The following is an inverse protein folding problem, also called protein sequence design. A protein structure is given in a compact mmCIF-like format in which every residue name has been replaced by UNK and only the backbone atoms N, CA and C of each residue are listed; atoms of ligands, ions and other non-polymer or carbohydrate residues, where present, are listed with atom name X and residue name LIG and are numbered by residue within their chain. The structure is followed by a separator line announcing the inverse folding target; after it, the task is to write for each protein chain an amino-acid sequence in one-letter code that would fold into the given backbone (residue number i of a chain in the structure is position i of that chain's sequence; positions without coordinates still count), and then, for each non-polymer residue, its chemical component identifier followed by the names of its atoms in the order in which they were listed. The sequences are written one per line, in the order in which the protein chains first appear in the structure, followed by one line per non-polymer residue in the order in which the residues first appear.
data_IF_814808298299
#
_entry.id   IF_814808298299
#
_cell.length_a   1.000
_cell.length_b   1.000
_cell.length_c   1.000
_cell.angle_alpha   90.00
_cell.angle_beta   90.00
_cell.angle_gamma   90.00
#
_symmetry.space_group_name_H-M   'P 1'
#
loop_
_entity.id
_entity.type
_entity.pdbx_description
1 polymer ?
#
# COMPACT_ATOMS: atom_id res chain seq x y z
N UNK A 1 -8.14 21.44 -5.59
CA UNK A 1 -8.44 19.92 -4.96
C UNK A 1 -7.11 19.13 -4.35
N UNK A 2 -6.45 18.84 -2.77
CA UNK A 2 -5.54 18.26 -2.40
C UNK A 2 -5.26 17.37 -2.86
N UNK A 3 -4.14 16.76 -3.02
CA UNK A 3 -3.68 15.45 -3.23
C UNK A 3 -3.50 14.47 -2.09
N UNK A 4 -3.93 13.06 -1.80
CA UNK A 4 -3.28 11.93 -1.00
C UNK A 4 -3.30 11.18 -1.75
N UNK A 5 -2.44 9.93 -0.50
CA UNK A 5 -2.03 8.77 -1.07
C UNK A 5 -2.45 7.89 -0.16
N UNK A 6 -2.09 6.68 -0.12
CA UNK A 6 -2.40 5.61 0.57
C UNK A 6 -0.88 4.61 0.32
N UNK A 7 -0.26 3.66 0.94
CA UNK A 7 0.55 2.94 0.37
C UNK A 7 0.93 1.65 2.22
N UNK A 8 1.47 0.84 1.64
CA UNK A 8 1.29 -0.10 2.52
C UNK A 8 3.56 -0.01 2.59
N UNK A 9 3.80 0.25 2.05
CA UNK A 9 5.73 0.59 2.15
C UNK A 9 5.53 1.84 3.45
N UNK A 10 6.40 1.42 4.70
CA UNK A 10 7.12 2.39 6.04
C UNK A 10 7.19 3.99 5.20
N UNK A 11 7.02 4.59 5.53
CA UNK A 11 7.20 5.95 5.22
C UNK A 11 8.36 6.15 6.18
N UNK A 12 9.73 6.70 5.70
CA UNK A 12 10.77 7.61 6.21
C UNK A 12 10.48 9.17 6.11
N UNK A 13 11.17 10.19 7.52
CA UNK A 13 11.42 11.19 7.32
C UNK A 13 11.70 11.90 5.98
N UNK A 14 12.64 10.68 4.94
CA UNK A 14 13.14 11.14 3.84
C UNK A 14 12.06 10.85 2.64
N UNK A 15 11.46 9.82 3.02
CA UNK A 15 10.33 9.34 1.87
C UNK A 15 9.47 10.72 2.07
N UNK A 16 8.93 10.45 3.42
CA UNK A 16 7.75 11.17 3.91
C UNK A 16 7.87 13.09 2.91
N UNK A 17 9.02 13.42 2.97
CA UNK A 17 9.42 14.80 2.30
C UNK A 17 9.78 14.78 1.52
N UNK A 18 10.04 13.70 0.21
CA UNK A 18 9.84 13.76 -0.83
C UNK A 18 8.59 13.51 -1.53
N UNK A 19 7.74 12.89 -1.29
CA UNK A 19 6.26 12.83 -1.39
C UNK A 19 5.61 14.24 -1.21
N UNK A 20 5.78 14.57 0.19
CA UNK A 20 5.26 16.12 0.40
C UNK A 20 5.64 17.16 -0.98
N UNK A 21 7.08 17.01 -0.96
CA UNK A 21 7.67 17.58 -2.40
C UNK A 21 6.99 17.46 -3.61
N UNK A 22 6.81 15.96 -3.82
CA UNK A 22 5.85 15.51 -5.14
C UNK A 22 4.77 16.13 -5.07
N UNK A 23 3.62 16.76 -4.25
CA UNK A 23 2.79 17.54 -3.69
C UNK A 23 1.75 16.44 -3.07
N UNK A 24 2.15 15.69 -2.41
CA UNK A 24 0.97 15.38 -1.84
C UNK A 24 0.66 15.83 -0.32
N UNK A 25 -0.70 15.83 -0.04
CA UNK A 25 -1.23 16.82 1.16
C UNK A 25 -1.43 15.97 2.89
N UNK A 26 -1.94 14.86 1.64
CA UNK A 26 -2.45 13.08 2.75
C UNK A 26 -1.78 12.60 2.67
N UNK A 27 -1.59 11.56 3.36
CA UNK A 27 -1.72 10.18 3.20
C UNK A 27 -2.39 9.02 4.68
N UNK A 28 -2.79 8.38 3.94
CA UNK A 28 -3.62 7.62 4.64
C UNK A 28 -2.58 5.96 4.68
N UNK A 29 -2.38 5.48 6.41
CA UNK A 29 -1.55 4.35 6.24
C UNK A 29 -2.50 3.53 7.58
N UNK A 30 -2.01 1.54 7.57
CA UNK A 30 -2.46 1.07 8.20
C UNK A 30 -1.81 0.92 9.65
N UNK A 31 -3.24 0.74 10.06
CA UNK A 31 -3.19 0.47 11.82
C UNK A 31 -2.97 -1.12 11.44
N UNK A 32 -2.41 -1.77 12.94
CA UNK A 32 -2.67 -3.39 12.78
C UNK A 32 -1.46 -3.91 12.95
N UNK A 33 -0.93 -5.08 12.91
CA UNK A 33 0.44 -5.92 13.18
C UNK A 33 1.16 -6.71 11.58
N UNK A 34 0.58 -5.96 10.89
CA UNK A 34 1.00 -6.87 9.67
C UNK A 34 2.59 -5.74 9.06
N UNK A 35 3.10 -6.17 7.85
CA UNK A 35 3.83 -5.46 6.91
C UNK A 35 3.85 -4.06 6.64
N UNK A 36 2.38 -3.92 6.50
CA UNK A 36 1.90 -3.13 5.77
C UNK A 36 1.83 -1.77 7.04
N UNK A 37 1.79 -2.16 8.47
CA UNK A 37 1.55 -1.29 9.72
C UNK A 37 2.43 -0.01 9.85
N UNK A 38 2.43 1.30 10.23
CA UNK A 38 2.61 1.98 10.64
C UNK A 38 3.04 2.25 12.32
N UNK A 39 4.01 2.78 12.91
CA UNK A 39 4.33 2.89 14.24
C UNK A 39 4.19 4.83 14.58
N UNK A 40 4.37 5.25 15.60
CA UNK A 40 4.36 6.41 16.27
C UNK A 40 5.51 6.88 15.50
N UNK A 41 6.81 6.33 15.80
CA UNK A 41 8.10 6.85 14.61
C UNK A 41 7.51 7.10 13.10
N UNK A 42 6.81 6.51 12.57
CA UNK A 42 6.87 6.96 11.15
C UNK A 42 5.18 8.21 10.97
N UNK A 43 4.56 8.07 12.43
CA UNK A 43 3.44 9.11 12.24
C UNK A 43 4.69 10.77 12.40
N UNK A 44 4.86 11.07 13.31
CA UNK A 44 6.05 11.82 13.87
C UNK A 44 7.08 12.29 12.44
N UNK A 45 7.40 11.28 11.77
CA UNK A 45 7.89 11.58 10.73
C UNK A 45 7.37 12.45 9.10
N UNK A 46 5.61 11.68 9.34
CA UNK A 46 4.62 12.24 8.04
C UNK A 46 4.30 13.56 8.65
N UNK A 47 4.42 14.14 9.81
CA UNK A 47 3.78 15.20 10.28
C UNK A 47 5.10 16.23 10.00
N UNK A 48 6.21 15.48 10.51
CA UNK A 48 7.69 16.53 10.43
C UNK A 48 7.83 16.84 9.04
N UNK A 49 7.10 15.85 8.22
CA UNK A 49 7.03 16.49 6.84
C UNK A 49 6.21 17.23 5.85
N UNK A 50 5.08 17.74 6.89
CA UNK A 50 4.20 18.51 6.66
C UNK A 50 2.95 18.13 6.27
N UNK A 51 2.44 16.30 6.23
CA UNK A 51 2.22 15.67 4.93
C UNK A 51 0.59 15.46 6.58
N UNK A 52 -0.81 15.31 6.47
CA UNK A 52 -1.36 14.97 7.35
C UNK A 52 -1.65 13.51 6.91
N UNK A 53 -2.04 12.65 8.45
CA UNK A 53 -2.20 11.33 8.52
C UNK A 53 -3.24 10.87 8.92
N UNK A 54 -3.61 10.07 7.98
CA UNK A 54 -5.62 9.50 7.68
C UNK A 54 -5.39 7.50 8.32
N UNK A 55 -5.75 7.30 9.34
CA UNK A 55 -5.78 6.02 9.50
C UNK A 55 -6.43 5.05 8.89
N UNK A 56 -6.10 4.01 8.30
CA UNK A 56 -6.76 2.48 7.71
C UNK A 56 -6.67 1.39 8.85
N UNK A 57 -8.25 0.32 9.18
CA UNK A 57 -7.76 -0.40 9.41
C UNK A 57 -8.44 -1.48 8.57
N UNK A 58 -7.50 -2.44 7.97
CA UNK A 58 -7.79 -3.53 7.28
C UNK A 58 -7.60 -4.77 7.27
N UNK A 59 -7.97 -6.04 7.15
CA UNK A 59 -7.97 -7.64 7.65
C UNK A 59 -8.24 -8.32 6.53
N UNK A 60 -9.23 -9.09 6.52
CA UNK A 60 -9.91 -9.77 5.71
C UNK A 60 -11.27 -9.43 5.00
N UNK A 61 -11.02 -8.34 4.99
CA UNK A 61 -12.43 -7.59 4.41
C UNK A 61 -12.44 -7.85 2.37
N UNK A 62 -12.55 -8.89 2.56
CA UNK A 62 -12.26 -9.02 0.59
C UNK A 62 -13.55 -10.20 0.03
N UNK A 63 -14.38 -10.59 1.11
CA UNK A 63 -15.37 -11.28 1.26
C UNK A 63 -16.68 -11.24 1.94
N UNK A 64 -17.66 -11.69 2.26
CA UNK A 64 -18.91 -11.48 2.55
C UNK A 64 -19.06 -12.40 3.69
N UNK A 65 -18.44 -12.88 3.90
CA UNK A 65 -19.01 -14.06 5.11
C UNK A 65 -17.87 -13.38 6.19
N UNK A 66 -16.92 -12.48 5.92
CA UNK A 66 -16.25 -11.58 7.10
C UNK A 66 -16.87 -10.23 8.00
N UNK A 67 -18.09 -10.19 7.38
CA UNK A 67 -18.64 -8.97 7.27
C UNK A 67 -20.15 -9.69 8.20
N UNK A 68 -19.68 -9.54 10.05
CA UNK A 68 -20.41 -10.20 10.73
C UNK A 68 -20.56 -8.80 11.71
N UNK A 69 -21.89 -8.89 12.74
CA UNK A 69 -21.65 -7.77 13.95
C UNK A 69 -20.80 -8.12 15.09
N UNK A 70 -20.39 -9.50 15.05
CA UNK A 70 -19.46 -10.08 16.16
C UNK A 70 -17.95 -9.68 15.55
N UNK A 71 -17.75 -9.52 14.25
CA UNK A 71 -16.39 -9.43 13.50
C UNK A 71 -15.85 -7.90 13.30
N UNK A 72 -17.04 -6.83 13.63
CA UNK A 72 -17.37 -5.67 13.76
C UNK A 72 -16.54 -5.03 14.72
N UNK A 73 -17.77 -5.83 16.05
CA UNK A 73 -17.24 -5.43 17.51
C UNK A 73 -15.53 -5.91 17.65
N UNK A 74 -15.22 -7.05 16.84
CA UNK A 74 -13.75 -7.61 17.26
C UNK A 74 -13.11 -6.40 16.78
N UNK A 75 -13.06 -5.96 15.78
CA UNK A 75 -12.10 -4.97 14.38
C UNK A 75 -11.97 -3.71 15.31
N UNK A 76 -13.20 -3.29 16.14
CA UNK A 76 -13.46 -2.05 16.12
C UNK A 76 -12.26 -1.83 17.24
N UNK A 77 -12.61 -2.68 18.34
CA UNK A 77 -11.50 -3.02 19.41
C UNK A 77 -10.18 -2.71 19.42
N UNK A 78 -10.20 -3.78 18.43
CA UNK A 78 -8.21 -4.13 17.76
C UNK A 78 -7.77 -2.47 16.88
N UNK A 79 -8.66 -2.03 16.11
CA UNK A 79 -8.37 -0.67 15.89
C UNK A 79 -8.18 0.62 17.07
N UNK A 80 -9.08 0.65 17.98
CA UNK A 80 -8.97 1.59 18.83
C UNK A 80 -7.64 1.62 19.65
N UNK A 81 -7.35 -0.03 20.01
CA UNK A 81 -6.22 -0.90 20.69
C UNK A 81 -4.82 -0.02 20.13
N UNK A 82 -4.45 -0.12 18.58
CA UNK A 82 -3.81 0.52 17.45
C UNK A 82 -3.67 2.17 17.54
N UNK A 83 -4.87 2.06 17.19
CA UNK A 83 -4.41 3.70 17.14
C UNK A 83 -4.43 4.66 18.43
N UNK A 84 -4.45 4.25 19.79
CA UNK A 84 -3.90 4.20 20.94
C UNK A 84 -2.54 4.27 21.15
N UNK A 85 -1.98 3.19 20.69
CA UNK A 85 -0.49 2.91 20.63
C UNK A 85 0.29 3.73 19.53
N UNK A 86 -0.30 4.24 18.33
CA UNK A 86 0.83 4.59 17.20
C UNK A 86 0.48 6.12 18.03
N UNK A 87 -0.19 6.71 18.90
CA UNK A 87 -0.73 7.85 19.20
C UNK A 87 -1.71 9.30 18.26
N UNK A 88 -2.38 7.94 17.65
CA UNK A 88 -4.00 8.68 16.57
C UNK A 88 -4.81 9.50 18.28
N UNK A 89 -4.58 10.67 17.41
CA UNK A 89 -5.73 11.84 18.45
C UNK A 89 -7.35 11.59 18.27
N UNK A 90 -8.23 11.76 19.67
CA UNK A 90 -9.30 11.27 19.67
C UNK A 90 -10.46 12.44 18.67
N UNK A 91 -11.05 12.07 18.19
CA UNK A 91 -12.32 12.67 17.40
C UNK A 91 -11.76 12.37 15.79
N UNK A 92 -10.83 12.17 15.36
CA UNK A 92 -10.07 11.95 13.95
C UNK A 92 -10.57 10.27 13.48
N UNK A 93 -10.83 10.27 12.48
CA UNK A 93 -11.05 8.83 11.85
C UNK A 93 -10.57 8.00 12.02
N UNK A 94 -10.81 6.36 11.78
CA UNK A 94 -10.14 5.24 11.15
C UNK A 94 -11.31 4.56 10.12
N UNK A 95 -10.82 4.31 9.23
CA UNK A 95 -11.29 3.85 7.64
C UNK A 95 -11.46 2.29 8.05
N UNK A 96 -12.38 1.85 8.31
CA UNK A 96 -12.90 0.18 7.75
C UNK A 96 -13.14 0.07 6.14
N UNK A 97 -13.06 -0.95 5.69
CA UNK A 97 -12.31 -1.44 4.72
C UNK A 97 -13.58 -2.76 3.95
N UNK A 98 -14.17 -1.84 2.60
CA UNK A 98 -14.94 -3.24 2.50
C UNK A 98 -14.38 -3.17 0.83
N UNK A 99 -13.12 -4.12 0.70
CA UNK A 99 -12.02 -4.36 -0.28
C UNK A 99 -12.46 -5.46 -1.45
N UNK A 100 -13.82 -5.28 -1.73
CA UNK A 100 -13.93 -6.06 -2.54
C UNK A 100 -15.06 -6.20 -3.35
N UNK A 101 -15.34 -6.16 -4.70
CA UNK A 101 -16.56 -6.30 -5.64
C UNK A 101 -17.99 -6.70 -4.62
N UNK A 102 -18.65 -6.01 -4.06
CA UNK A 102 -19.54 -6.28 -2.56
C UNK A 102 -20.86 -6.63 -3.97
N UNK A 103 -21.60 -7.11 -3.67
CA UNK A 103 -22.80 -7.28 -4.65
C UNK A 103 -24.26 -7.00 -3.58
N UNK A 104 -25.13 -6.20 -4.22
CA UNK A 104 -26.47 -5.48 -3.48
C UNK A 104 -26.60 -6.61 -2.48
N UNK A 105 -26.65 -7.90 -2.41
CA UNK A 105 -27.10 -8.92 -1.79
C UNK A 105 -26.27 -9.07 -0.54
N UNK A 106 -24.81 -8.52 -0.45
CA UNK A 106 -24.23 -8.13 0.70
C UNK A 106 -24.33 -7.04 1.89
N UNK A 107 -25.03 -6.32 1.18
CA UNK A 107 -25.27 -4.66 1.90
C UNK A 107 -25.66 -5.34 3.56
N UNK A 108 -26.29 -5.91 3.91
CA UNK A 108 -26.87 -6.60 4.86
C UNK A 108 -25.56 -7.12 5.78
N UNK A 109 -25.22 -7.92 5.18
CA UNK A 109 -23.84 -8.10 6.22
C UNK A 109 -23.17 -6.99 6.09
N UNK A 110 -22.91 -6.04 5.78
CA UNK A 110 -22.30 -4.94 5.91
C UNK A 110 -22.42 -3.78 6.62
N UNK A 111 -23.69 -3.74 6.91
CA UNK A 111 -24.55 -2.88 8.05
C UNK A 111 -24.35 -3.67 9.30
N UNK A 112 -24.32 -5.09 9.41
CA UNK A 112 -24.09 -5.79 10.22
C UNK A 112 -23.07 -5.37 11.00
N UNK A 113 -21.85 -5.47 10.60
CA UNK A 113 -20.92 -5.06 10.82
C UNK A 113 -20.82 -4.00 11.21
N UNK A 114 -20.78 -2.94 10.25
CA UNK A 114 -20.77 -1.37 10.89
C UNK A 114 -21.48 -1.16 11.97
N UNK A 115 -22.61 -1.66 12.08
CA UNK A 115 -23.21 -1.90 13.62
C UNK A 115 -22.36 -2.03 14.92
N UNK A 116 -21.60 -3.29 14.48
CA UNK A 116 -20.78 -3.86 15.60
C UNK A 116 -20.04 -2.56 15.84
N UNK A 117 -19.05 -2.09 14.69
CA UNK A 117 -18.04 -1.38 14.60
C UNK A 117 -18.97 -0.12 15.44
N UNK A 118 -19.75 0.59 15.19
CA UNK A 118 -20.58 1.42 15.64
C UNK A 118 -20.70 1.34 17.28
N UNK A 119 -21.22 0.45 17.78
CA UNK A 119 -21.52 -0.19 19.47
C UNK A 119 -20.08 0.17 19.66
N UNK A 120 -18.99 -0.03 19.44
CA UNK A 120 -17.72 -0.23 20.24
C UNK A 120 -16.67 0.83 20.26
N UNK A 121 -16.94 1.90 19.09
CA UNK A 121 -16.09 2.73 18.96
C UNK A 121 -16.40 3.85 19.74
N UNK A 122 -15.58 4.57 20.50
CA UNK A 122 -15.70 5.87 21.34
C UNK A 122 -15.09 6.90 20.83
N UNK A 123 -13.92 6.56 21.00
CA UNK A 123 -12.45 8.26 20.93
C UNK A 123 -12.70 8.71 19.38
N UNK A 124 -13.00 7.93 18.82
CA UNK A 124 -12.91 7.67 17.32
C UNK A 124 -13.93 8.08 16.64
N UNK A 125 -13.72 8.53 15.03
CA UNK A 125 -15.10 8.67 14.30
C UNK A 125 -14.87 7.55 13.02
N UNK A 126 -15.89 7.42 12.48
CA UNK A 126 -15.68 6.09 11.83
C UNK A 126 -15.67 6.50 10.35
N UNK A 127 -14.85 6.02 9.01
CA UNK A 127 -14.69 6.33 8.11
C UNK A 127 -14.87 4.64 7.24
N UNK A 128 -15.36 4.64 6.23
CA UNK A 128 -15.53 3.29 5.41
C UNK A 128 -15.05 3.70 4.05
N UNK A 129 -14.15 2.31 3.54
CA UNK A 129 -13.61 2.63 1.97
C UNK A 129 -14.74 1.68 1.41
N UNK A 130 -14.80 1.62 0.45
CA UNK A 130 -15.36 0.37 -0.27
C UNK A 130 -15.60 1.53 -1.88
N UNK A 131 -16.75 0.08 -2.83
CA UNK A 131 -17.18 0.79 -4.03
C UNK A 131 -17.99 1.63 -3.75
N UNK A 132 -18.85 2.06 -5.05
CA UNK A 132 -20.07 3.13 -5.30
C UNK A 132 -20.96 2.76 -4.35
N UNK A 133 -21.46 1.29 -4.92
CA UNK A 133 -22.58 0.83 -4.13
C UNK A 133 -22.61 0.59 -2.50
N UNK A 134 -21.44 0.40 -2.14
CA UNK A 134 -21.04 0.31 -0.75
C UNK A 134 -21.27 1.49 -0.02
N UNK A 135 -20.63 2.50 -0.58
CA UNK A 135 -20.89 4.10 0.03
C UNK A 135 -21.92 4.52 -0.13
N UNK A 136 -22.49 4.47 -1.31
CA UNK A 136 -24.01 5.29 -1.17
C UNK A 136 -25.17 3.93 -0.26
N UNK A 137 -24.65 2.96 0.54
CA UNK A 137 -25.59 2.16 1.13
C UNK A 137 -25.53 2.17 2.19
N UNK A 138 -24.28 2.57 2.66
CA UNK A 138 -23.49 2.93 4.17
C UNK A 138 -23.68 4.47 4.40
N UNK A 139 -24.29 5.01 3.82
CA UNK A 139 -23.88 7.08 3.73
C UNK A 139 -24.16 7.47 5.02
N UNK A 140 -25.64 6.80 5.44
CA UNK A 140 -25.49 7.51 7.09
C UNK A 140 -25.64 6.67 8.02
N UNK A 141 -24.62 5.54 7.99
CA UNK A 141 -24.33 5.18 9.02
C UNK A 141 -22.31 5.42 9.40
N UNK A 142 -21.98 5.91 9.10
CA UNK A 142 -20.24 6.49 9.24
C UNK A 142 -20.42 7.92 8.86
N UNK A 143 -19.33 8.25 9.29
CA UNK A 143 -18.69 9.52 9.73
C UNK A 143 -18.66 10.04 8.21
N UNK A 144 -17.13 8.78 7.55
CA UNK A 144 -16.47 9.67 6.37
C UNK A 144 -16.64 8.45 5.50
N UNK A 145 -16.48 8.67 4.47
CA UNK A 145 -16.51 8.09 3.25
C UNK A 145 -15.22 8.22 2.34
N UNK A 146 -14.54 6.86 2.13
CA UNK A 146 -13.38 6.87 0.83
C UNK A 146 -13.81 6.09 -0.17
N UNK A 147 -14.16 6.50 -1.08
CA UNK A 147 -14.76 5.59 -2.51
C UNK A 147 -13.69 5.58 -3.30
N UNK A 148 -13.64 3.74 -3.72
CA UNK A 148 -12.56 3.73 -4.66
C UNK A 148 -13.34 3.95 -5.99
N UNK A 149 -12.39 3.87 -7.10
CA UNK A 149 -12.73 3.96 -8.19
C UNK A 149 -13.02 2.49 -8.82
N UNK A 150 -12.37 1.10 -8.41
CA UNK A 150 -12.71 -0.01 -8.54
C UNK A 150 -14.13 -0.54 -8.03
N UNK A 151 -14.73 -1.34 -8.81
CA UNK A 151 -16.05 -1.71 -8.46
C UNK A 151 -16.69 -0.64 -8.99
N UNK A 152 -16.64 0.50 -8.58
CA UNK A 152 -17.28 1.73 -8.99
C UNK A 152 -18.60 2.00 -10.43
N UNK A 153 -17.86 0.93 -11.10
CA UNK A 153 -18.70 1.53 -12.74
C UNK A 153 -18.25 2.73 -13.50
N UNK A 154 -17.13 3.48 -13.10
CA UNK A 154 -16.61 4.65 -13.32
C UNK A 154 -17.73 6.04 -12.67
N UNK A 155 -19.02 5.64 -11.29
CA UNK A 155 -19.23 6.48 -10.89
C UNK A 155 -18.80 7.04 -9.48
N UNK A 156 -18.54 8.24 -9.05
CA UNK A 156 -18.17 9.06 -8.04
C UNK A 156 -19.17 9.98 -7.45
N UNK A 157 -19.49 9.19 -6.15
CA UNK A 157 -20.87 9.98 -5.12
C UNK A 157 -19.59 11.58 -5.20
N UNK A 158 -20.74 12.42 -4.85
CA UNK A 158 -20.27 13.53 -4.53
C UNK A 158 -20.19 14.25 -3.39
N UNK A 159 -20.98 13.62 -1.96
CA UNK A 159 -20.94 13.41 -0.86
C UNK A 159 -19.79 12.88 0.29
N UNK A 160 -19.00 12.10 -0.86
CA UNK A 160 -17.36 11.57 -0.60
C UNK A 160 -16.36 12.64 0.33
N UNK A 161 -15.30 11.91 0.79
CA UNK A 161 -14.32 13.16 1.89
C UNK A 161 -12.80 12.13 0.75
N UNK A 162 -13.11 11.31 0.30
CA UNK A 162 -11.76 10.94 -0.55
C UNK A 162 -12.71 9.69 -1.63
N UNK A 163 -11.27 9.76 -2.52
CA UNK A 163 -11.36 9.05 -3.87
C UNK A 163 -10.24 8.46 -4.39
N UNK A 164 -10.05 7.47 -4.43
CA UNK A 164 -9.26 6.29 -4.61
C UNK A 164 -9.34 6.20 -6.29
N UNK A 165 -8.15 6.65 -6.98
CA UNK A 165 -8.74 6.72 -8.57
C UNK A 165 -7.54 6.08 -9.44
N UNK A 166 -6.37 6.13 -9.43
CA UNK A 166 -5.30 4.79 -9.82
C UNK A 166 -4.57 4.30 -8.52
N UNK A 167 -4.09 2.75 -8.84
CA UNK A 167 -4.01 2.19 -8.13
C UNK A 167 -2.40 1.84 -8.11
N UNK A 168 -0.97 1.04 -7.51
CA UNK A 168 0.02 0.74 -7.95
C UNK A 168 1.15 1.62 -8.90
N UNK A 169 1.37 3.31 -8.40
CA UNK A 169 2.14 3.73 -9.05
C UNK A 169 3.14 4.39 -7.94
N UNK A 170 4.18 3.98 -8.58
CA UNK A 170 5.50 4.44 -8.38
C UNK A 170 6.07 6.02 -7.89
N UNK A 171 5.83 6.89 -6.76
CA UNK A 171 6.94 7.93 -6.67
C UNK A 171 7.42 7.79 -5.70
N UNK A 172 8.84 8.79 -6.14
CA UNK A 172 9.65 8.75 -5.15
C UNK A 172 10.74 7.61 -4.78
N UNK A 173 10.44 6.22 -5.52
CA UNK A 173 10.43 5.14 -5.17
C UNK A 173 9.88 4.20 -4.21
N UNK A 174 8.20 4.69 -4.24
CA UNK A 174 7.39 4.40 -3.54
C UNK A 174 6.18 3.75 -4.12
N UNK A 175 5.63 2.55 -3.72
CA UNK A 175 4.37 2.25 -4.65
C UNK A 175 3.24 2.44 -3.42
N UNK A 176 2.67 3.81 -4.56
CA UNK A 176 1.11 4.06 -3.74
C UNK A 176 0.23 3.88 -4.51
N UNK A 177 -1.13 3.86 -3.79
CA UNK A 177 -2.67 4.32 -4.38
C UNK A 177 -2.88 5.89 -4.65
N UNK A 178 -3.30 6.81 -5.64
CA UNK A 178 -3.06 8.07 -5.20
C UNK A 178 -4.67 8.20 -5.02
N UNK A 179 -5.07 9.37 -4.52
CA UNK A 179 -6.57 9.37 -4.03
C UNK A 179 -6.42 11.35 -4.34
N UNK A 180 -7.89 11.70 -4.18
CA UNK A 180 -8.57 13.00 -4.29
C UNK A 180 -9.04 12.91 -3.03
N UNK A 181 -8.66 14.07 -2.27
CA UNK A 181 -9.04 14.70 -0.95
C UNK A 181 -10.37 16.15 -1.73
N UNK A 182 -11.51 15.80 -1.49
CA UNK A 182 -12.90 16.22 -1.60
C UNK A 182 -13.23 16.92 -0.64
N UNK A 183 -13.37 16.56 0.46
CA UNK A 183 -13.80 17.21 1.75
C UNK A 183 -12.63 16.52 2.73
N UNK A 184 -12.92 17.68 4.01
CA UNK A 184 -11.96 16.94 5.13
C UNK A 184 -12.14 15.45 5.39
N UNK A 185 -11.25 14.64 5.21
CA UNK A 185 -11.22 13.34 5.66
C UNK A 185 -11.57 12.89 7.24
N UNK A 186 -11.23 13.71 8.26
CA UNK A 186 -11.22 13.35 9.32
C UNK A 186 -9.67 12.93 9.97
N UNK A 187 -8.86 13.83 9.01
CA UNK A 187 -7.26 13.50 9.28
C UNK A 187 -6.69 13.93 10.83
N UNK A 188 -5.76 13.57 10.87
CA UNK A 188 -4.98 13.44 12.41
C UNK A 188 -4.56 15.26 13.19
N UNK A 189 -5.03 15.74 11.91
CA UNK A 189 -4.70 17.36 11.62
C UNK A 189 -3.08 17.77 11.83
N UNK A 190 -2.73 18.81 12.07
CA UNK A 190 -1.14 18.86 12.71
C UNK A 190 -1.60 18.82 13.90
N UNK A 191 -0.92 17.60 14.59
CA UNK A 191 -0.73 17.56 16.13
C UNK A 191 -0.48 18.64 16.64
N UNK A 192 -0.97 19.06 17.62
CA UNK A 192 -0.99 20.86 18.05
C UNK A 192 0.51 20.67 18.63
N UNK A 193 1.28 21.53 17.88
CA UNK A 193 2.97 21.21 18.09
C UNK A 193 2.84 21.76 19.51
N UNK A 194 3.27 21.43 21.04
CA UNK A 194 4.06 21.88 21.80
C UNK A 194 5.25 22.94 21.07
N UNK A 195 5.28 23.95 21.12
CA UNK A 195 6.27 25.09 20.62
C UNK A 195 7.58 24.58 20.66
N UNK A 196 7.72 23.83 19.47
CA UNK A 196 9.42 23.52 19.07
C UNK A 196 9.73 24.75 18.13
N UNK A 197 10.87 25.13 19.19
CA UNK A 197 11.68 26.52 18.32
C UNK A 197 11.52 26.08 17.04
N UNK A 198 11.64 27.10 15.78
CA UNK A 198 12.09 27.05 14.37
C UNK A 198 13.41 27.01 14.32
N UNK A 199 13.88 26.28 13.99
CA UNK A 199 15.64 26.16 13.31
C UNK A 199 14.83 26.02 11.65
N UNK A 200 15.51 26.57 11.00
CA UNK A 200 15.40 26.42 9.32
C UNK A 200 16.78 25.34 8.93
N UNK A 201 16.23 24.28 9.10
CA UNK A 201 16.99 23.21 8.48
C UNK A 201 17.18 23.26 7.18
N UNK A 202 18.24 23.50 6.18
CA UNK A 202 18.23 23.48 5.14
C UNK A 202 18.74 22.02 4.69
N UNK A 203 17.63 21.54 4.07
CA UNK A 203 18.40 19.91 3.57
C UNK A 203 19.15 19.89 2.46
N UNK A 204 20.29 19.50 3.48
CA UNK A 204 21.70 18.67 2.15
C UNK A 204 20.46 17.79 1.21
N UNK A 205 20.68 18.28 0.67
CA UNK A 205 20.99 16.38 -0.68
C UNK A 205 21.57 15.38 -0.09
N UNK A 206 21.00 14.17 0.62
CA UNK A 206 21.39 13.18 1.15
C UNK A 206 22.26 12.93 -0.01
N UNK A 207 23.78 12.64 -0.07
CA UNK A 207 24.52 12.20 -1.41
C UNK A 207 24.74 10.25 -1.24
N UNK A 208 23.81 9.94 -2.11
CA UNK A 208 24.00 8.26 -2.15
C UNK A 208 25.45 8.34 -2.28
N UNK A 209 26.17 7.18 -1.02
CA UNK A 209 27.47 6.80 -1.60
C UNK A 209 27.53 5.60 -2.68
N UNK A 210 28.64 4.82 -3.09
CA UNK A 210 28.83 3.55 -4.13
C UNK A 210 28.14 2.80 -3.04
N UNK A 211 28.41 2.61 -1.65
CA UNK A 211 27.93 1.50 -1.22
C UNK A 211 27.85 1.74 0.37
N UNK A 212 27.43 0.94 1.16
CA UNK A 212 27.20 0.52 2.59
C UNK A 212 27.61 -0.89 3.25
N UNK A 213 28.07 -0.45 4.17
CA UNK A 213 28.94 -2.13 5.08
C UNK A 213 27.69 -1.82 5.93
N UNK A 214 27.01 -2.99 5.66
CA UNK A 214 26.04 -3.52 6.70
C UNK A 214 26.38 -3.40 8.55
N UNK A 215 25.49 -3.19 9.59
CA UNK A 215 26.02 -3.01 11.12
C UNK A 215 24.96 -3.99 11.24
N UNK A 216 25.78 -4.30 13.02
CA UNK A 216 24.75 -5.34 13.24
C UNK A 216 23.42 -4.52 13.89
N UNK A 217 22.55 -5.66 13.33
CA UNK A 217 21.17 -4.99 13.49
C UNK A 217 20.74 -4.25 12.37
N UNK A 218 21.04 -3.87 11.68
CA UNK A 218 20.96 -3.24 9.94
C UNK A 218 19.41 -3.98 9.25
N UNK A 219 18.57 -3.69 8.51
CA UNK A 219 17.62 -3.96 7.85
C UNK A 219 17.61 -3.83 6.22
N UNK A 220 17.68 -4.36 5.40
CA UNK A 220 17.96 -3.87 3.99
C UNK A 220 16.65 -2.39 3.40
N UNK A 221 15.79 -2.56 4.32
CA UNK A 221 14.13 -1.77 4.41
C UNK A 221 14.98 -0.50 5.06
N UNK A 222 15.71 -0.43 6.36
CA UNK A 222 16.20 0.78 6.93
C UNK A 222 17.74 1.50 6.24
N UNK A 223 18.38 0.62 5.27
CA UNK A 223 19.34 1.15 5.04
C UNK A 223 19.06 1.82 3.26
N UNK A 224 17.93 1.10 2.98
CA UNK A 224 17.24 1.34 1.37
C UNK A 224 16.99 2.83 1.95
N UNK A 225 15.88 3.23 3.01
CA UNK A 225 15.37 4.21 3.48
C UNK A 225 16.35 5.22 3.81
N UNK A 226 17.61 4.92 4.66
CA UNK A 226 18.35 5.86 5.19
C UNK A 226 19.04 7.01 3.79
N UNK A 227 19.15 6.52 2.76
CA UNK A 227 19.60 6.59 1.36
C UNK A 227 18.48 7.61 0.07
N UNK A 228 17.27 7.05 0.64
CA UNK A 228 16.06 6.97 -0.64
C UNK A 228 15.81 6.15 -1.94
N UNK A 229 16.41 4.97 -1.44
CA UNK A 229 16.34 3.75 -2.20
C UNK A 229 15.42 2.67 -1.52
N UNK A 230 14.56 2.13 -2.82
CA UNK A 230 13.90 0.37 -2.31
C UNK A 230 14.94 -0.30 -1.95
N UNK A 231 14.73 -1.13 -0.72
CA UNK A 231 14.90 -1.86 -0.89
C UNK A 231 15.17 -3.55 -1.36
N UNK A 232 14.34 -3.35 -2.29
CA UNK A 232 14.34 -4.23 -3.76
C UNK A 232 15.01 -3.83 -4.68
N UNK A 233 15.15 -2.21 -4.92
CA UNK A 233 16.23 -2.33 -6.02
C UNK A 233 17.87 -2.55 -4.88
N UNK A 234 18.33 -2.70 -3.77
CA UNK A 234 19.24 -2.55 -3.03
C UNK A 234 19.50 -3.97 -3.41
N UNK A 235 18.23 -4.99 -2.97
CA UNK A 235 18.22 -6.31 -3.18
C UNK A 235 19.02 -6.92 -4.54
N UNK A 236 18.34 -6.01 -5.42
CA UNK A 236 18.65 -6.39 -6.43
C UNK A 236 19.67 -5.88 -7.32
N UNK A 237 20.59 -4.67 -7.16
CA UNK A 237 21.60 -4.49 -7.21
C UNK A 237 22.70 -5.19 -6.66
N UNK A 238 22.50 -5.82 -5.75
CA UNK A 238 23.54 -6.55 -4.87
C UNK A 238 23.01 -7.93 -4.72
N UNK A 239 22.66 -8.78 -5.66
CA UNK A 239 21.62 -10.10 -6.12
C UNK A 239 21.62 -10.92 -4.89
N UNK A 240 20.73 -9.99 -3.93
CA UNK A 240 20.44 -10.83 -2.93
C UNK A 240 19.46 -11.92 -3.43
N UNK A 241 19.12 -13.56 -2.56
CA UNK A 241 18.06 -13.96 -2.56
C UNK A 241 16.98 -13.85 -1.27
N UNK A 242 17.24 -13.43 -0.35
CA UNK A 242 16.03 -12.70 0.53
C UNK A 242 16.60 -11.54 0.67
N UNK A 243 16.05 -11.01 2.03
CA UNK A 243 15.70 -9.82 2.61
C UNK A 243 17.12 -9.93 3.84
N UNK A 244 17.49 -10.89 3.95
CA UNK A 244 18.34 -11.32 4.69
C UNK A 244 20.13 -10.43 4.59
N UNK A 245 20.58 -10.09 5.38
CA UNK A 245 22.23 -9.24 5.36
C UNK A 245 22.47 -9.54 6.52
N UNK A 246 24.26 -9.54 6.15
CA UNK A 246 24.61 -9.50 7.71
C UNK A 246 25.74 -8.84 7.88
N UNK A 247 25.78 -8.38 9.09
CA UNK A 247 27.12 -7.48 9.78
C UNK A 247 28.26 -7.62 9.11
N UNK A 248 29.07 -6.83 8.43
CA UNK A 248 30.09 -6.76 7.51
C UNK A 248 29.80 -6.81 6.19
N UNK A 249 28.61 -6.95 5.80
CA UNK A 249 28.23 -7.21 3.94
C UNK A 249 28.52 -6.35 3.64
N UNK A 250 28.96 -5.54 2.48
CA UNK A 250 28.73 -4.81 1.91
C UNK A 250 28.24 -4.70 0.59
N UNK A 251 26.91 -3.77 0.61
CA UNK A 251 25.97 -3.56 -0.38
C UNK A 251 26.30 -2.19 -1.07
N UNK A 252 26.34 -2.65 -2.34
CA UNK A 252 26.23 -1.21 -3.59
C UNK A 252 24.60 -0.66 -3.55
N UNK A 253 24.86 0.92 -3.76
CA UNK A 253 23.92 1.39 -3.20
C UNK A 253 23.33 2.05 -4.57
N UNK A 254 24.05 1.74 -5.62
CA UNK A 254 23.80 2.35 -6.78
C UNK A 254 23.56 1.48 -8.33
N UNK A 255 23.06 1.20 -9.22
CA UNK A 255 22.59 0.51 -10.29
C UNK A 255 23.61 0.36 -11.04
N UNK A 256 23.98 -0.93 -10.74
CA UNK A 256 24.71 -1.69 -11.94
C UNK A 256 24.79 -1.30 -13.10
N UNK A 257 25.91 -0.23 -13.64
CA UNK A 257 25.63 0.43 -15.13
C UNK A 257 26.26 -0.97 -16.30
N UNK A 258 25.46 -1.80 -15.99
CA UNK A 258 25.75 -3.51 -17.25
C UNK A 258 25.72 -2.64 -18.58
N UNK A 259 26.99 -1.99 -19.36
CA UNK A 259 27.07 -2.27 -20.72
C UNK A 259 26.60 -3.07 -21.48
N UNK A 260 25.32 -3.56 -21.45
CA UNK A 260 24.54 -4.73 -21.85
C UNK A 260 24.85 -4.81 -23.25
N UNK A 261 25.35 -6.04 -23.96
CA UNK A 261 25.47 -5.59 -25.37
C UNK A 261 23.79 -6.31 -26.10
N UNK A 262 23.25 -5.81 -26.86
CA UNK A 262 22.15 -5.73 -27.41
C UNK A 262 21.88 -6.98 -28.46
N UNK A 263 20.83 -8.10 -27.95
CA UNK A 263 20.17 -8.71 -28.67
C UNK A 263 18.69 -8.66 -28.93
N UNK A 264 18.10 -7.73 -29.74
CA UNK A 264 16.89 -7.73 -30.50
C UNK A 264 15.88 -8.38 -29.78
N UNK A 265 15.38 -8.12 -28.75
CA UNK A 265 13.86 -8.56 -28.11
C UNK A 265 13.47 -7.00 -27.21
N UNK A 266 12.46 -6.57 -27.38
CA UNK A 266 11.92 -5.69 -26.81
C UNK A 266 11.53 -6.07 -25.44
N UNK A 267 12.29 -5.42 -24.55
CA UNK A 267 12.82 -5.57 -22.98
C UNK A 267 10.93 -4.85 -22.60
N UNK A 268 9.92 -5.76 -22.03
CA UNK A 268 8.75 -5.92 -21.67
C UNK A 268 8.84 -5.02 -20.32
N UNK A 269 8.86 -4.28 -19.65
CA UNK A 269 9.42 -3.75 -18.23
C UNK A 269 8.25 -4.45 -17.24
N UNK A 270 8.77 -4.96 -16.14
CA UNK A 270 7.88 -5.17 -15.31
C UNK A 270 6.72 -4.33 -14.94
N UNK A 271 5.36 -4.75 -14.70
CA UNK A 271 4.36 -4.35 -14.24
C UNK A 271 4.12 -3.52 -13.24
N UNK A 272 5.29 -3.52 -11.78
CA UNK A 272 5.84 -3.17 -10.48
C UNK A 272 4.92 -3.73 -9.53
N UNK A 273 4.34 -5.02 -10.20
CA UNK A 273 3.23 -6.18 -8.91
C UNK A 273 3.41 -6.87 -9.06
N UNK A 274 3.42 -7.70 -8.43
CA UNK A 274 2.79 -9.51 -8.41
C UNK A 274 1.16 -9.91 -9.19
N UNK A 275 1.29 -10.69 -10.31
CA UNK A 275 0.20 -11.12 -11.23
C UNK A 275 0.10 -12.32 -10.63
N UNK A 276 -1.13 -13.11 -9.96
CA UNK A 276 -1.31 -13.77 -9.16
C UNK A 276 -2.44 -14.35 -9.53
N UNK A 277 -3.67 -15.26 -8.77
CA UNK A 277 -4.67 -15.99 -9.32
C UNK A 277 -5.67 -14.63 -8.27
N UNK A 278 -6.99 -14.35 -9.31
CA UNK A 278 -7.51 -12.76 -9.22
C UNK A 278 -7.01 -12.13 -10.13
N UNK A 279 -5.69 -11.92 -10.12
CA UNK A 279 -5.37 -10.13 -11.29
C UNK A 279 -6.13 -10.96 -12.83
N UNK A 280 -6.37 -9.64 -13.29
CA UNK A 280 -7.01 -9.63 -14.52
C UNK A 280 -6.24 -9.00 -15.46
N UNK A 281 -6.28 -8.27 -16.68
CA UNK A 281 -5.83 -7.74 -17.99
C UNK A 281 -4.80 -7.64 -18.67
N UNK A 282 -4.09 -6.58 -19.42
CA UNK A 282 -3.26 -7.05 -20.47
C UNK A 282 -2.19 -8.03 -20.15
N UNK A 283 -1.64 -7.61 -18.72
CA UNK A 283 -0.21 -8.77 -18.42
C UNK A 283 -0.82 -9.91 -18.04
N UNK A 284 -1.95 -10.14 -17.87
CA UNK A 284 -2.42 -11.09 -17.40
C UNK A 284 -2.61 -12.24 -18.75
N UNK A 285 -2.87 -11.56 -19.62
CA UNK A 285 -3.18 -11.95 -20.79
C UNK A 285 -2.04 -12.22 -21.70
N UNK A 286 -0.84 -11.23 -21.74
CA UNK A 286 0.76 -11.46 -21.86
C UNK A 286 1.24 -12.89 -21.01
N UNK A 287 0.97 -13.15 -19.49
CA UNK A 287 1.31 -14.07 -19.23
C UNK A 287 1.03 -15.37 -19.86
N UNK A 288 -0.12 -15.44 -19.79
CA UNK A 288 -1.20 -16.87 -20.38
C UNK A 288 -0.85 -17.22 -21.81
N UNK A 289 -0.45 -16.48 -22.48
CA UNK A 289 0.11 -16.40 -24.09
C UNK A 289 1.75 -16.98 -23.76
N UNK A 290 2.58 -16.66 -22.81
CA UNK A 290 3.68 -17.07 -22.56
C UNK A 290 3.77 -17.90 -21.71
N UNK A 291 2.73 -18.83 -21.00
CA UNK A 291 2.52 -19.96 -20.45
C UNK A 291 1.89 -21.43 -21.37
N UNK A 292 1.11 -20.72 -22.64
CA UNK A 292 0.62 -21.30 -23.44
C UNK A 292 -1.11 -21.81 -23.29
N UNK A 293 -1.76 -21.06 -22.00
CA UNK A 293 -2.77 -20.98 -21.78
C UNK A 293 -4.44 -19.99 -22.63
N UNK A 294 -5.62 -20.19 -22.97
CA UNK A 294 -5.95 -19.47 -23.45
C UNK A 294 -6.32 -17.93 -22.67
N UNK A 295 -5.65 -17.28 -23.67
CA UNK A 295 -5.61 -15.71 -23.37
C UNK A 295 -6.64 -14.88 -22.82
N UNK A 296 -7.51 -15.32 -21.96
CA UNK A 296 -9.04 -14.27 -21.54
C UNK A 296 -8.85 -13.15 -20.53
N UNK A 297 -6.98 -13.09 -20.20
CA UNK A 297 -7.08 -11.92 -19.41
C UNK A 297 -7.36 -12.11 -17.68
N UNK A 298 -7.70 -13.29 -17.79
CA UNK A 298 -7.96 -13.71 -16.44
C UNK A 298 -7.38 -14.52 -15.18
N UNK A 299 -6.46 -14.18 -14.78
CA UNK A 299 -5.77 -14.97 -13.94
C UNK A 299 -6.16 -16.47 -12.93
N UNK A 300 -6.82 -17.52 -13.38
CA UNK A 300 -7.49 -18.30 -12.86
C UNK A 300 -6.61 -19.36 -12.54
N UNK A 301 -7.42 -20.72 -11.63
CA UNK A 301 -6.43 -21.73 -12.00
C UNK A 301 -5.68 -22.44 -12.21
N UNK A 302 -6.21 -22.27 -13.76
CA UNK A 302 -6.06 -22.93 -14.81
C UNK A 302 -4.20 -21.68 -15.30
N UNK A 303 -4.49 -20.53 -15.10
CA UNK A 303 -3.07 -19.89 -15.42
C UNK A 303 -1.60 -20.18 -14.09
N UNK A 304 -2.81 -19.97 -13.28
CA UNK A 304 -1.65 -20.65 -11.69
C UNK A 304 -1.30 -21.59 -11.78
N UNK A 305 -2.08 -23.19 -12.70
CA UNK A 305 -1.17 -23.88 -12.68
C UNK A 305 0.17 -24.11 -13.99
N UNK A 306 -0.52 -23.17 -14.73
CA UNK A 306 0.55 -23.33 -15.70
C UNK A 306 1.70 -22.23 -15.91
N UNK A 307 1.60 -21.18 -14.91
CA UNK A 307 3.06 -20.70 -14.36
C UNK A 307 3.61 -21.49 -13.40
N UNK A 308 3.38 -22.41 -12.23
CA UNK A 308 3.81 -23.27 -11.48
C UNK A 308 4.17 -23.91 -12.58
N UNK A 309 4.07 -24.43 -13.45
CA UNK A 309 4.56 -25.46 -14.44
C UNK A 309 5.63 -25.01 -14.82
N UNK A 310 5.48 -23.32 -15.60
CA UNK A 310 6.66 -23.02 -16.10
C UNK A 310 7.89 -22.44 -15.09
N UNK A 311 7.90 -22.03 -14.15
CA UNK A 311 8.01 -21.87 -13.01
C UNK A 311 9.62 -23.35 -12.36
N UNK A 312 8.78 -24.36 -12.47
CA UNK A 312 9.26 -25.71 -11.77
C UNK A 312 10.43 -25.47 -13.37
N UNK A 313 10.06 -25.18 -14.87
CA UNK A 313 10.85 -25.82 -16.15
C UNK A 313 11.73 -25.06 -15.68
N UNK A 314 11.89 -23.53 -15.32
CA UNK A 314 13.37 -22.38 -15.25
C UNK A 314 13.77 -22.68 -14.13
N UNK A 315 13.75 -23.23 -13.03
CA UNK A 315 14.50 -23.23 -11.82
C UNK A 315 13.80 -21.66 -11.00
N UNK A 316 12.58 -21.52 -11.05
CA UNK A 316 12.24 -20.36 -10.31
C UNK A 316 11.35 -21.02 -8.88
N UNK A 317 10.96 -20.24 -8.03
CA UNK A 317 10.13 -20.27 -6.99
C UNK A 317 8.90 -20.80 -7.72
N UNK A 318 8.55 -22.04 -6.85
CA UNK A 318 7.18 -22.45 -8.05
C UNK A 318 5.88 -22.38 -7.10
N UNK A 319 5.85 -21.00 -6.82
CA UNK A 319 4.62 -20.28 -6.26
C UNK A 319 3.32 -20.24 -6.90
N UNK A 320 3.77 -20.12 -8.13
CA UNK A 320 2.22 -19.62 -9.02
C UNK A 320 2.12 -18.09 -9.40
N UNK A 321 3.26 -17.01 -9.14
CA UNK A 321 2.75 -15.78 -8.81
C UNK A 321 4.11 -15.64 -9.35
N UNK A 322 3.39 -14.26 -10.72
CA UNK A 322 4.69 -14.07 -11.70
C UNK A 322 4.98 -12.64 -10.55
N UNK A 323 6.04 -12.59 -9.98
CA UNK A 323 6.75 -11.74 -9.78
C UNK A 323 7.85 -11.30 -10.78
N UNK A 324 8.94 -10.08 -10.21
CA UNK A 324 9.87 -9.60 -11.42
C UNK A 324 10.74 -10.66 -11.90
N UNK A 325 11.78 -11.49 -10.99
CA UNK A 325 11.90 -13.18 -11.32
C UNK A 325 11.39 -13.79 -12.31
N UNK A 326 9.88 -14.28 -12.25
CA UNK A 326 9.07 -14.71 -13.34
C UNK A 326 8.99 -14.07 -14.40
N UNK A 327 8.57 -12.85 -14.57
CA UNK A 327 8.70 -11.81 -15.72
C UNK A 327 10.09 -11.45 -16.53
N UNK A 328 11.12 -11.45 -15.93
CA UNK A 328 12.32 -11.31 -16.59
C UNK A 328 12.73 -12.60 -17.51
N UNK A 329 12.21 -13.51 -16.79
CA UNK A 329 12.64 -15.06 -17.72
C UNK A 329 11.31 -14.85 -18.90
N UNK A 330 10.29 -14.82 -18.48
CA UNK A 330 9.57 -14.29 -19.63
C UNK A 330 9.23 -13.65 -20.76
N UNK A 331 10.01 -12.17 -20.20
CA UNK A 331 10.34 -11.43 -21.63
C UNK A 331 11.20 -10.69 -21.28
#
# INVERSE_FOLDING_TARGET
MSKGFDCATKLTTVTAKLLKAAGFDYVARYLGNSWKTFDAAEAKAIHDAGLNLISIFEKNSTYVGYFTKSQGIADAKEAEQYAKAVGQPTGTAIYFTVDYNAQSSHMGAIKDYLAGVKETIKDYKIGLYGSYSVINAMKDMVDYHWQTYAWSGGKVADFIHMHQYENGVSVSGISLDRNDIKKDPGHWGKVATVKASSTKTVVKKVSVPDSYTVKKGDTLSEIGAKYGLDYHDLKTWNGLKSDTIYPGQKLKLKKPTTKAKTNGKAIVPYPGHLIKNGSTGKDVIRIQNAVGVTADGLYGAKTEAAVKAYQKRHGLAVDGIVGPDTWNVMF
#
